data_IF_491347659295
#
_entry.id   IF_491347659295
#
_cell.length_a   1.000
_cell.length_b   1.000
_cell.length_c   1.000
_cell.angle_alpha   90.00
_cell.angle_beta   90.00
_cell.angle_gamma   90.00
#
_symmetry.space_group_name_H-M   'P 1'
#
loop_
_entity.id
_entity.type
_entity.pdbx_description
1 polymer ?
#
# COMPACT_ATOMS: atom_id res chain seq x y z
N UNK A 1 1.17 15.57 2.38
CA UNK A 1 1.01 14.94 1.95
C UNK A 1 -0.25 13.64 2.26
N UNK A 2 -1.25 14.16 2.12
CA UNK A 2 -2.45 13.51 2.53
C UNK A 2 -2.61 11.64 1.71
N UNK A 3 -1.42 10.74 1.98
CA UNK A 3 -1.94 9.34 2.28
C UNK A 3 -2.93 8.78 1.76
N UNK A 4 -3.51 8.21 0.22
CA UNK A 4 -4.54 7.65 0.43
C UNK A 4 -5.30 6.42 0.87
N UNK A 5 -3.63 5.67 1.14
CA UNK A 5 -3.98 4.42 1.96
C UNK A 5 -4.23 4.43 3.06
N UNK A 6 -3.94 5.42 4.36
CA UNK A 6 -4.58 5.66 5.84
C UNK A 6 -6.41 5.31 5.32
N UNK A 7 -6.32 6.05 4.54
CA UNK A 7 -8.17 6.47 4.04
C UNK A 7 -9.14 5.20 3.80
N UNK A 8 -8.25 4.43 2.60
CA UNK A 8 -8.43 3.80 2.15
C UNK A 8 -8.93 2.21 3.14
N UNK A 9 -8.17 2.05 3.92
CA UNK A 9 -8.08 0.84 5.28
C UNK A 9 -9.28 0.90 5.63
N UNK A 10 -9.16 2.18 6.24
CA UNK A 10 -10.18 2.86 7.38
C UNK A 10 -11.48 2.72 6.87
N UNK A 11 -11.98 3.04 5.71
CA UNK A 11 -13.14 3.24 4.91
C UNK A 11 -13.36 1.51 4.63
N UNK A 12 -12.74 0.94 4.74
CA UNK A 12 -12.80 -0.89 4.77
C UNK A 12 -13.24 -1.30 6.36
N UNK A 13 -12.74 -0.84 7.06
CA UNK A 13 -12.97 -1.11 8.73
C UNK A 13 -11.65 -2.06 9.04
N UNK A 14 -10.26 -2.42 8.24
CA UNK A 14 -9.38 -2.82 8.11
C UNK A 14 -8.33 -2.13 9.58
N UNK A 15 -7.58 -3.09 10.70
CA UNK A 15 -6.31 -2.30 11.22
C UNK A 15 -5.17 -2.16 10.26
N UNK A 16 -5.00 -0.36 10.62
CA UNK A 16 -3.86 -0.72 9.94
C UNK A 16 -2.60 0.00 10.85
N UNK A 17 -1.04 0.42 10.08
CA UNK A 17 -0.37 1.17 11.04
C UNK A 17 0.62 2.11 9.77
N UNK A 18 0.90 2.92 10.32
CA UNK A 18 2.42 3.50 9.65
C UNK A 18 3.48 2.77 9.91
N UNK A 19 4.11 2.39 9.06
CA UNK A 19 5.86 2.12 9.05
C UNK A 19 6.44 2.26 8.22
N UNK A 20 8.02 2.04 8.62
CA UNK A 20 8.60 1.89 7.34
C UNK A 20 9.48 1.46 7.12
N UNK A 21 9.25 0.95 5.47
CA UNK A 21 9.76 -0.17 4.86
C UNK A 21 11.74 -0.74 5.34
N UNK A 22 11.48 -1.60 5.51
CA UNK A 22 13.48 -1.93 6.20
C UNK A 22 13.70 -2.71 4.77
N UNK A 23 13.33 -2.76 3.46
CA UNK A 23 13.55 -3.36 2.13
C UNK A 23 13.86 -2.10 1.37
N UNK A 24 14.49 -2.57 0.15
CA UNK A 24 14.40 -1.57 -1.03
C UNK A 24 13.36 -2.10 -1.58
N UNK A 25 12.64 -1.34 -2.65
CA UNK A 25 11.35 -1.12 -3.32
C UNK A 25 11.73 -0.49 -5.03
N UNK A 26 11.46 -0.39 -5.49
CA UNK A 26 11.19 0.25 -6.89
C UNK A 26 10.64 1.90 -6.77
N UNK A 27 9.46 1.84 -5.48
CA UNK A 27 8.95 2.88 -4.86
C UNK A 27 10.03 4.21 -4.55
N UNK A 28 10.83 3.49 -3.59
CA UNK A 28 11.74 4.11 -2.88
C UNK A 28 12.67 5.38 -4.38
N UNK A 29 12.73 4.79 -5.77
CA UNK A 29 12.84 5.57 -6.68
C UNK A 29 11.79 6.75 -7.39
N UNK A 30 10.61 5.85 -7.50
CA UNK A 30 9.54 6.99 -8.13
C UNK A 30 8.87 8.01 -7.40
N UNK A 31 9.03 7.85 -6.07
CA UNK A 31 8.95 8.48 -5.26
C UNK A 31 9.61 9.67 -5.35
N UNK A 32 10.50 10.04 -6.22
CA UNK A 32 11.18 11.38 -6.36
C UNK A 32 11.01 11.92 -7.77
N UNK A 33 10.28 11.28 -8.53
CA UNK A 33 9.82 12.09 -9.58
C UNK A 33 8.15 11.99 -9.67
N UNK A 34 7.53 11.13 -8.80
CA UNK A 34 5.89 11.10 -8.88
C UNK A 34 5.15 11.19 -7.13
N UNK A 35 3.94 11.26 -6.93
CA UNK A 35 3.65 10.76 -5.94
C UNK A 35 3.64 9.12 -5.57
N UNK A 36 4.41 8.94 -4.81
CA UNK A 36 4.31 7.44 -4.74
C UNK A 36 4.15 7.10 -3.07
N UNK A 37 3.72 5.94 -2.73
CA UNK A 37 3.50 5.45 -1.52
C UNK A 37 3.23 3.33 -1.83
N UNK A 38 3.36 2.72 -0.69
CA UNK A 38 3.37 1.57 -0.09
C UNK A 38 2.21 1.01 0.56
N UNK A 39 1.40 -0.39 0.30
CA UNK A 39 0.69 -0.73 1.00
C UNK A 39 1.70 -2.17 1.69
N UNK A 40 1.48 -2.79 2.77
CA UNK A 40 1.82 -4.10 3.04
C UNK A 40 1.19 -4.38 3.84
N UNK A 41 1.23 -6.12 3.91
CA UNK A 41 0.61 -6.38 4.14
C UNK A 41 1.09 -7.60 5.47
N UNK A 42 1.25 -8.49 6.53
CA UNK A 42 1.68 -9.27 7.21
C UNK A 42 2.15 -10.59 6.14
N UNK A 43 3.17 -10.87 6.44
CA UNK A 43 3.82 -12.66 6.45
C UNK A 43 4.37 -13.34 7.26
N UNK A 44 4.17 -14.70 7.44
CA UNK A 44 3.78 -15.60 8.29
C UNK A 44 5.24 -15.70 8.97
N UNK A 45 5.86 -15.41 10.36
CA UNK A 45 7.01 -15.27 11.25
C UNK A 45 7.45 -14.39 10.13
N UNK A 46 7.06 -12.97 9.51
CA UNK A 46 8.13 -12.12 9.02
C UNK A 46 8.95 -12.79 7.81
N UNK A 47 9.07 -13.93 7.38
CA UNK A 47 10.18 -14.56 6.32
C UNK A 47 10.00 -14.12 5.33
N UNK A 48 10.98 -13.76 4.43
CA UNK A 48 10.69 -13.33 3.25
C UNK A 48 12.27 -13.74 2.22
N UNK A 49 12.54 -13.89 1.22
CA UNK A 49 13.78 -14.72 0.53
C UNK A 49 13.76 -15.80 0.98
N UNK A 50 12.82 -16.49 1.27
CA UNK A 50 12.94 -18.20 1.50
C UNK A 50 11.33 -19.24 1.18
N UNK A 51 11.52 -19.86 0.69
CA UNK A 51 10.67 -20.80 0.11
C UNK A 51 9.77 -20.96 0.99
N UNK A 52 9.99 -20.77 2.54
CA UNK A 52 9.22 -20.79 3.65
C UNK A 52 8.17 -19.51 3.44
N UNK A 53 8.24 -18.33 2.79
CA UNK A 53 7.51 -17.41 2.94
C UNK A 53 6.34 -17.42 2.40
N UNK A 54 5.28 -17.10 3.24
CA UNK A 54 4.36 -17.25 2.94
C UNK A 54 2.86 -16.27 3.63
N UNK A 55 1.49 -15.86 2.65
CA UNK A 55 0.37 -14.95 3.37
C UNK A 55 -0.48 -15.75 3.65
N UNK A 56 -1.26 -15.11 4.42
CA UNK A 56 -2.78 -16.30 4.76
C UNK A 56 -3.75 -15.13 3.60
N UNK A 57 -4.65 -16.27 2.74
CA UNK A 57 -5.73 -15.43 1.93
C UNK A 57 -5.99 -14.32 2.05
N UNK A 58 -6.91 -14.18 3.31
CA UNK A 58 -7.05 -13.10 3.88
C UNK A 58 -6.44 -11.82 3.68
N UNK A 59 -5.33 -11.16 4.36
CA UNK A 59 -3.84 -10.62 3.96
C UNK A 59 -4.09 -10.30 2.81
N UNK A 60 -3.59 -11.04 1.61
CA UNK A 60 -3.98 -11.59 0.34
C UNK A 60 -5.18 -10.39 -0.22
N UNK A 61 -6.47 -10.78 0.18
CA UNK A 61 -7.70 -9.63 -0.19
C UNK A 61 -7.79 -8.70 0.28
N UNK A 62 -7.49 -8.65 1.56
CA UNK A 62 -7.78 -7.03 2.39
C UNK A 62 -6.23 -6.18 2.01
N UNK A 63 -5.22 -6.65 1.56
CA UNK A 63 -4.10 -5.83 1.00
C UNK A 63 -4.43 -5.09 -0.52
N UNK A 64 -5.24 -6.61 -1.74
CA UNK A 64 -5.78 -5.91 -2.51
C UNK A 64 -6.90 -5.10 -2.72
N UNK A 65 -7.88 -5.28 -1.73
CA UNK A 65 -9.02 -4.60 -1.44
C UNK A 65 -8.48 -2.63 -1.17
N UNK A 66 -7.34 -2.52 -0.20
CA UNK A 66 -6.77 -1.58 0.34
C UNK A 66 -6.42 -0.88 -1.16
N UNK A 67 -5.34 -1.62 -1.88
CA UNK A 67 -4.88 -0.88 -3.10
C UNK A 67 -5.78 -1.01 -4.11
N UNK A 68 -7.11 -1.11 -4.83
CA UNK A 68 -8.20 -1.14 -5.32
C UNK A 68 -8.60 0.49 -5.00
N UNK A 69 -9.45 0.35 -3.42
CA UNK A 69 -9.42 1.65 -3.21
C UNK A 69 -8.72 3.03 -3.28
N UNK A 70 -7.28 2.83 -3.01
CA UNK A 70 -6.84 3.69 -3.20
C UNK A 70 -6.25 4.18 -4.23
N UNK A 71 -6.56 3.68 -5.31
CA UNK A 71 -6.34 4.14 -6.78
C UNK A 71 -7.39 4.19 -7.66
N UNK A 72 -8.97 4.03 -6.81
CA UNK A 72 -10.34 4.68 -7.14
C UNK A 72 -10.07 5.97 -6.51
N UNK A 73 -9.42 5.90 -5.38
CA UNK A 73 -9.24 7.83 -4.79
C UNK A 73 -8.76 8.59 -5.60
N UNK A 74 -7.38 7.77 -5.91
CA UNK A 74 -6.45 8.67 -6.86
C UNK A 74 -6.79 8.84 -8.21
N UNK A 75 -7.48 8.25 -8.71
CA UNK A 75 -7.90 8.44 -10.44
C UNK A 75 -9.32 9.41 -9.68
N UNK A 76 -9.94 9.81 -9.32
CA UNK A 76 -11.17 10.42 -8.43
C UNK A 76 -10.64 11.91 -8.34
N UNK A 77 -9.44 11.92 -7.83
CA UNK A 77 -8.38 13.48 -8.08
C UNK A 77 -8.49 13.88 -9.26
N UNK A 78 -8.70 15.31 -9.16
CA UNK A 78 -8.43 15.66 -10.46
C UNK A 78 -7.33 16.24 -10.48
N UNK A 79 -6.44 15.81 -11.81
CA UNK A 79 -5.25 15.75 -12.02
C UNK A 79 -4.73 17.13 -11.84
N UNK A 80 -3.27 16.94 -10.85
CA UNK A 80 -2.97 17.93 -10.59
C UNK A 80 -1.87 18.60 -11.92
N UNK A 81 -2.35 19.25 -12.52
CA UNK A 81 -1.97 20.32 -13.74
C UNK A 81 -2.96 20.88 -14.83
N UNK A 82 -4.59 21.31 -14.00
CA UNK A 82 -4.88 22.02 -14.87
C UNK A 82 -5.54 23.33 -14.68
N UNK A 83 -4.10 23.66 -14.02
CA UNK A 83 -4.50 25.59 -13.46
C UNK A 83 -2.83 25.90 -13.97
#
# INVERSE_FOLDING_TARGET
MSGAQPAAADELGYSARTMVSGAGHDTCYISKVAPASMIFIPCEKGISHNEAENILPEWAEKGANVLLNSLRLAADEPACGAT
#
